data_IF_127692762202
#
_entry.id   IF_127692762202
#
_cell.length_a   1.000
_cell.length_b   1.000
_cell.length_c   1.000
_cell.angle_alpha   90.00
_cell.angle_beta   90.00
_cell.angle_gamma   90.00
#
_symmetry.space_group_name_H-M   'P 1'
#
loop_
_entity.id
_entity.type
_entity.pdbx_description
1 polymer ?
#
# COMPACT_ATOMS: atom_id res chain seq x y z
N UNK A 1 6.75 -46.68 -24.54
CA UNK A 1 5.54 -45.16 -24.74
C UNK A 1 5.53 -44.32 -23.24
N UNK A 2 7.23 -43.74 -23.02
CA UNK A 2 6.87 -42.69 -22.17
C UNK A 2 6.92 -41.24 -22.70
N UNK A 3 5.94 -41.08 -21.84
CA UNK A 3 4.91 -39.63 -21.53
C UNK A 3 6.14 -38.51 -21.31
N UNK A 4 6.52 -38.13 -21.07
CA UNK A 4 7.23 -36.84 -20.77
C UNK A 4 6.41 -35.68 -20.53
N UNK A 5 6.25 -35.25 -19.28
CA UNK A 5 5.59 -33.94 -19.28
C UNK A 5 6.21 -32.87 -19.69
N UNK A 6 5.25 -31.91 -20.73
CA UNK A 6 6.12 -30.38 -21.19
C UNK A 6 5.70 -29.75 -20.08
N UNK A 7 7.03 -28.93 -19.57
CA UNK A 7 6.68 -27.82 -18.69
C UNK A 7 6.61 -26.53 -19.67
N UNK A 8 4.74 -25.72 -19.53
CA UNK A 8 4.25 -24.79 -20.30
C UNK A 8 5.49 -23.63 -19.12
N UNK A 9 6.31 -23.23 -20.04
CA UNK A 9 6.96 -22.10 -19.82
C UNK A 9 5.72 -21.16 -20.27
N UNK A 10 5.32 -20.39 -19.11
CA UNK A 10 4.72 -19.20 -19.16
C UNK A 10 5.81 -18.04 -19.37
N UNK A 11 5.70 -17.87 -20.56
CA UNK A 11 6.52 -16.51 -21.32
C UNK A 11 5.51 -15.32 -20.61
N UNK A 12 6.26 -14.78 -19.87
CA UNK A 12 5.48 -13.48 -19.28
C UNK A 12 5.66 -12.71 -20.68
N UNK A 13 5.02 -12.09 -21.49
CA UNK A 13 5.12 -10.95 -22.22
C UNK A 13 5.63 -9.79 -21.38
N UNK A 14 6.62 -9.23 -20.84
CA UNK A 14 7.31 -7.82 -20.54
C UNK A 14 6.71 -6.90 -21.73
N UNK A 15 5.87 -6.51 -21.40
CA UNK A 15 5.14 -5.46 -22.28
C UNK A 15 6.53 -3.82 -21.40
N UNK A 16 7.41 -3.90 -22.68
CA UNK A 16 8.28 -2.55 -21.95
C UNK A 16 7.53 -1.20 -22.10
N UNK A 17 7.49 -0.21 -20.80
CA UNK A 17 6.53 0.67 -20.35
C UNK A 17 7.28 1.82 -21.91
N UNK A 18 6.89 2.24 -22.74
CA UNK A 18 7.01 3.27 -23.72
C UNK A 18 7.12 4.57 -22.86
N UNK A 19 6.12 5.00 -21.53
CA UNK A 19 6.29 6.08 -21.27
C UNK A 19 6.80 6.02 -19.67
N UNK A 20 8.01 6.64 -19.09
CA UNK A 20 8.35 7.02 -18.05
C UNK A 20 7.87 7.79 -17.08
N UNK A 21 6.88 7.43 -16.27
CA UNK A 21 5.93 8.59 -15.03
C UNK A 21 7.49 9.16 -14.33
N UNK A 22 6.61 10.58 -13.84
CA UNK A 22 7.70 10.94 -13.00
C UNK A 22 7.95 10.49 -11.36
N UNK A 23 7.15 9.11 -11.38
CA UNK A 23 6.73 8.76 -10.05
C UNK A 23 6.03 7.84 -10.14
N UNK A 24 6.39 6.15 -9.50
CA UNK A 24 6.08 4.99 -9.11
C UNK A 24 5.14 4.88 -8.27
N UNK A 25 3.52 4.78 -8.54
CA UNK A 25 2.78 4.45 -6.92
C UNK A 25 3.13 3.25 -6.37
N UNK A 26 3.05 3.28 -5.01
CA UNK A 26 3.51 2.19 -4.24
C UNK A 26 2.65 1.94 -3.79
N UNK A 27 1.49 3.09 -2.79
CA UNK A 27 -0.14 2.49 -1.93
C UNK A 27 -0.60 3.35 -3.04
N UNK A 28 -1.89 3.08 -3.46
CA UNK A 28 -2.61 3.93 -4.10
C UNK A 28 -4.13 3.56 -3.83
N UNK A 29 -5.05 3.82 -2.33
CA UNK A 29 -6.25 3.00 -1.85
C UNK A 29 -7.35 4.09 -1.86
N UNK A 30 -7.16 5.12 -1.02
CA UNK A 30 -7.78 6.19 -0.93
C UNK A 30 -7.58 7.70 -1.14
N UNK A 31 -8.08 8.69 -1.00
CA UNK A 31 -7.59 9.97 -0.62
C UNK A 31 -6.62 10.21 0.24
N UNK A 32 -6.61 9.69 1.03
CA UNK A 32 -6.04 9.77 2.29
C UNK A 32 -4.73 8.89 2.19
N UNK A 33 -4.63 7.44 1.64
CA UNK A 33 -3.69 6.52 1.27
C UNK A 33 -3.05 6.53 0.09
N UNK A 34 -2.19 7.25 -0.31
CA UNK A 34 -1.40 7.19 -1.54
C UNK A 34 0.17 7.41 -1.00
N UNK A 35 0.98 6.97 -1.41
CA UNK A 35 2.43 7.36 -1.82
C UNK A 35 2.63 6.73 -3.26
N UNK A 36 3.70 7.71 -3.38
CA UNK A 36 4.55 7.61 -4.82
C UNK A 36 6.44 7.64 -4.76
N UNK A 37 7.06 6.51 -5.27
CA UNK A 37 8.50 6.89 -5.21
C UNK A 37 8.84 8.12 -6.53
N UNK A 38 9.56 9.16 -6.52
CA UNK A 38 9.76 10.07 -7.13
C UNK A 38 10.95 9.00 -8.49
N UNK A 39 10.87 8.97 -9.34
CA UNK A 39 11.50 8.63 -10.99
C UNK A 39 11.84 9.11 -11.61
N UNK A 40 12.68 10.11 -11.89
CA UNK A 40 13.25 11.26 -12.68
C UNK A 40 14.55 10.55 -13.11
N UNK A 41 15.01 11.45 -14.25
CA UNK A 41 16.17 11.51 -15.04
C UNK A 41 16.82 11.39 -13.99
N UNK A 42 17.28 12.45 -13.03
CA UNK A 42 17.90 12.98 -11.70
C UNK A 42 18.08 11.78 -10.74
N UNK A 43 16.87 11.20 -10.18
CA UNK A 43 16.50 10.63 -9.10
C UNK A 43 15.82 8.78 -9.47
N UNK A 44 16.94 8.24 -9.74
CA UNK A 44 16.64 6.66 -10.10
C UNK A 44 17.01 5.55 -9.62
N UNK A 45 16.89 6.22 -8.11
CA UNK A 45 17.02 4.75 -7.04
C UNK A 45 15.50 4.66 -5.90
N UNK A 46 15.58 3.32 -5.53
CA UNK A 46 15.03 3.74 -4.34
C UNK A 46 15.22 4.24 -2.97
N UNK A 47 16.22 4.48 -3.03
CA UNK A 47 16.87 5.15 -1.65
C UNK A 47 17.01 6.21 -1.21
N UNK A 48 15.16 6.66 -1.13
CA UNK A 48 14.67 8.04 -1.33
C UNK A 48 13.04 7.93 -0.55
N UNK A 49 13.36 8.45 0.50
CA UNK A 49 11.29 8.01 0.74
C UNK A 49 10.39 8.71 -0.19
N UNK A 50 9.38 7.45 -0.28
CA UNK A 50 8.24 7.96 -1.04
C UNK A 50 7.44 8.80 -0.10
N UNK A 51 6.83 9.86 -1.33
CA UNK A 51 6.40 11.11 -0.62
C UNK A 51 4.52 10.84 -0.79
N UNK A 52 4.04 11.38 -0.19
CA UNK A 52 2.78 11.64 -0.39
C UNK A 52 2.54 13.25 -1.56
N UNK A 53 1.74 12.79 -2.55
CA UNK A 53 1.18 14.08 -3.07
C UNK A 53 1.57 15.74 -2.81
N UNK A 54 1.88 15.88 -1.72
CA UNK A 54 1.84 17.04 -0.91
C UNK A 54 3.33 17.99 -1.18
N UNK A 55 4.22 16.60 -1.03
CA UNK A 55 5.79 16.20 -1.00
C UNK A 55 6.36 17.03 0.31
N UNK A 56 5.50 17.67 1.09
CA UNK A 56 5.77 18.51 1.95
C UNK A 56 6.48 17.99 3.73
N UNK A 57 6.26 16.84 3.51
CA UNK A 57 6.41 15.93 4.78
C UNK A 57 7.12 14.84 4.63
N UNK A 58 7.72 13.59 5.48
CA UNK A 58 8.20 12.50 5.38
C UNK A 58 7.34 11.73 5.72
N UNK A 59 6.90 10.45 4.60
CA UNK A 59 6.77 9.60 4.43
C UNK A 59 7.05 8.37 4.79
N UNK A 60 7.91 8.17 6.34
CA UNK A 60 9.02 7.28 6.53
C UNK A 60 8.49 6.15 6.41
N UNK A 61 8.92 5.38 5.64
CA UNK A 61 9.09 3.92 4.65
C UNK A 61 10.34 3.79 4.58
N UNK A 62 11.05 2.47 5.39
CA UNK A 62 11.86 1.58 4.82
C UNK A 62 12.23 0.27 4.99
N UNK A 63 13.25 -0.15 3.88
CA UNK A 63 12.90 -1.22 3.31
C UNK A 63 14.86 -1.69 3.44
N UNK A 64 15.05 -2.66 4.30
CA UNK A 64 16.54 -3.31 4.45
C UNK A 64 16.32 -4.76 4.40
N UNK A 65 17.73 -5.18 3.87
CA UNK A 65 18.20 -6.40 3.35
C UNK A 65 19.27 -6.76 4.32
N UNK A 66 19.87 -8.19 4.27
CA UNK A 66 21.38 -8.72 4.76
C UNK A 66 21.16 -9.79 3.76
N UNK A 67 22.22 -9.90 3.10
CA UNK A 67 22.56 -11.01 1.58
C UNK A 67 23.91 -11.27 2.10
N UNK A 68 24.16 -12.78 2.81
CA UNK A 68 25.41 -12.87 3.21
C UNK A 68 26.23 -12.16 3.96
N UNK A 69 25.28 -11.50 5.16
CA UNK A 69 26.00 -10.53 5.73
C UNK A 69 26.23 -9.25 5.07
N UNK A 70 25.92 -8.72 3.82
CA UNK A 70 26.40 -7.57 3.74
C UNK A 70 24.99 -6.83 3.53
N UNK A 71 24.88 -5.72 4.18
CA UNK A 71 23.92 -4.92 4.53
C UNK A 71 23.13 -4.38 2.89
N UNK A 72 22.01 -3.90 2.97
CA UNK A 72 21.31 -3.14 1.17
C UNK A 72 20.01 -2.06 1.96
N UNK A 73 19.81 -1.41 1.33
CA UNK A 73 18.61 -0.61 1.81
C UNK A 73 18.26 -0.77 0.24
N UNK A 74 16.63 -1.24 0.44
CA UNK A 74 15.87 -1.48 -0.69
C UNK A 74 14.42 -0.24 -0.97
N UNK A 75 14.13 0.73 0.19
CA UNK A 75 13.07 1.55 0.19
C UNK A 75 14.01 2.43 1.02
N UNK A 76 13.55 3.51 1.18
CA UNK A 76 13.65 4.38 1.61
C UNK A 76 15.13 5.24 2.07
N UNK A 77 15.13 6.10 3.14
CA UNK A 77 16.58 7.08 3.18
C UNK A 77 16.76 6.80 4.44
N UNK A 78 16.49 5.53 5.10
CA UNK A 78 17.13 5.14 6.65
C UNK A 78 18.09 5.37 6.85
N UNK A 79 19.38 4.91 6.29
CA UNK A 79 20.42 5.07 6.28
C UNK A 79 21.39 6.21 5.86
N UNK A 80 21.59 6.26 4.72
CA UNK A 80 22.03 7.51 4.50
C UNK A 80 21.99 9.17 5.73
N UNK A 81 20.55 9.40 5.15
CA UNK A 81 20.42 10.67 5.65
C UNK A 81 19.94 10.84 7.22
N UNK A 82 19.90 9.51 7.92
CA UNK A 82 19.68 9.22 9.34
C UNK A 82 21.05 9.30 9.78
N UNK A 83 21.98 9.01 8.95
CA UNK A 83 23.78 8.58 9.59
C UNK A 83 24.14 6.61 10.43
N UNK A 84 22.76 6.24 9.90
CA UNK A 84 22.92 5.02 10.63
C UNK A 84 24.36 4.28 10.77
N UNK A 85 24.80 4.26 11.77
CA UNK A 85 25.85 3.81 12.12
C UNK A 85 26.43 2.33 12.85
N UNK A 86 26.27 1.54 11.78
CA UNK A 86 26.29 0.06 12.53
C UNK A 86 27.44 -0.27 13.10
N UNK A 87 27.46 -1.67 13.86
CA UNK A 87 28.76 -1.97 14.15
C UNK A 87 29.67 -2.21 13.75
N UNK A 88 30.96 -1.88 13.47
CA UNK A 88 32.59 -1.74 12.79
C UNK A 88 31.58 -0.60 11.41
N UNK A 89 31.28 0.13 11.92
CA UNK A 89 31.27 1.63 11.07
C UNK A 89 30.25 1.15 9.72
N UNK A 90 29.68 -0.34 9.22
CA UNK A 90 29.30 -0.49 8.08
C UNK A 90 28.29 0.35 7.84
N UNK A 91 28.23 0.52 6.45
CA UNK A 91 26.61 1.38 6.22
C UNK A 91 26.05 0.18 4.45
N UNK A 92 24.84 0.45 4.61
CA UNK A 92 23.98 -0.45 4.48
C UNK A 92 24.35 0.29 2.60
N UNK A 93 23.98 -0.79 1.59
CA UNK A 93 24.20 0.32 0.21
C UNK A 93 22.80 0.05 -0.61
N UNK A 94 22.60 1.62 -1.26
CA UNK A 94 21.41 1.28 -2.09
C UNK A 94 21.66 -0.53 -2.89
N UNK A 95 20.17 -0.58 -3.08
CA UNK A 95 20.50 -1.77 -4.38
C UNK A 95 20.73 -1.22 -5.50
N UNK A 96 20.17 -2.39 -6.51
CA UNK A 96 20.62 -1.49 -7.81
C UNK A 96 19.13 -1.91 -8.46
N UNK A 97 18.27 -0.85 -8.67
CA UNK A 97 17.09 -0.88 -9.26
C UNK A 97 17.63 -1.27 -11.26
N UNK A 98 17.08 -2.58 -11.32
CA UNK A 98 17.56 -3.16 -12.84
C UNK A 98 16.07 -2.88 -14.05
N UNK A 99 14.76 -2.98 -13.15
CA UNK A 99 13.77 -2.61 -14.52
C UNK A 99 12.60 -1.94 -13.23
N UNK A 100 11.51 -1.32 -13.71
CA UNK A 100 10.32 -1.45 -12.98
C UNK A 100 9.62 -1.96 -13.99
N UNK A 101 8.01 -2.08 -13.41
CA UNK A 101 6.98 -2.10 -14.20
C UNK A 101 5.39 -1.94 -13.76
N UNK A 102 5.04 -0.91 -14.31
CA UNK A 102 3.71 -0.47 -14.02
C UNK A 102 2.37 -0.72 -14.73
N UNK A 103 1.74 -1.27 -13.84
CA UNK A 103 0.06 -1.75 -14.57
C UNK A 103 -0.92 -1.44 -13.99
N UNK A 104 -1.68 -1.30 -14.57
CA UNK A 104 -3.60 -1.19 -13.81
C UNK A 104 -3.64 -0.60 -12.51
N UNK A 105 -2.81 -2.16 -11.83
CA UNK A 105 -3.39 -2.47 -10.21
C UNK A 105 -1.90 -2.95 -9.23
N UNK A 106 -0.84 -2.62 -9.74
CA UNK A 106 0.50 -3.34 -9.47
C UNK A 106 1.83 -1.84 -10.35
N UNK A 107 2.83 -1.85 -9.18
CA UNK A 107 3.78 -1.43 -9.12
C UNK A 107 5.12 -2.79 -8.93
N UNK A 108 5.83 -3.17 -10.13
CA UNK A 108 6.60 -4.50 -9.44
C UNK A 108 8.26 -4.02 -10.23
N UNK A 109 8.97 -3.89 -8.71
CA UNK A 109 10.17 -3.27 -8.74
C UNK A 109 11.24 -4.62 -9.02
N UNK A 110 12.11 -4.64 -9.40
CA UNK A 110 13.34 -5.62 -9.63
C UNK A 110 14.69 -4.66 -9.57
N UNK A 111 14.96 -5.62 -8.72
CA UNK A 111 16.11 -5.16 -7.46
C UNK A 111 17.56 -5.94 -7.59
N UNK A 112 18.84 -5.78 -7.20
CA UNK A 112 19.86 -6.22 -7.24
C UNK A 112 20.39 -5.99 -6.39
N UNK A 113 20.63 -6.94 -5.14
CA UNK A 113 21.20 -7.22 -3.84
C UNK A 113 22.35 -7.49 -3.65
N UNK A 114 23.32 -7.77 -4.52
CA UNK A 114 24.70 -8.90 -4.31
C UNK A 114 23.89 -9.73 -5.34
N UNK A 115 24.52 -11.05 -4.91
CA UNK A 115 24.30 -12.29 -5.99
C UNK A 115 22.78 -12.18 -5.80
N UNK A 116 21.40 -12.07 -5.18
CA UNK A 116 20.17 -11.99 -5.10
C UNK A 116 19.47 -10.85 -5.91
N UNK A 117 18.62 -11.61 -7.04
CA UNK A 117 17.61 -10.69 -7.39
C UNK A 117 16.06 -10.29 -6.79
N UNK A 118 15.97 -9.21 -6.39
CA UNK A 118 15.00 -8.99 -5.74
C UNK A 118 13.56 -8.63 -6.30
N UNK A 119 12.37 -9.04 -6.49
CA UNK A 119 11.40 -8.55 -7.09
C UNK A 119 9.95 -8.26 -5.77
N UNK A 120 9.88 -7.12 -5.80
CA UNK A 120 8.61 -6.08 -4.89
C UNK A 120 7.76 -5.56 -5.63
N UNK A 121 6.47 -6.27 -5.69
CA UNK A 121 4.95 -6.08 -6.42
C UNK A 121 4.53 -5.58 -5.26
N UNK A 122 3.97 -4.25 -5.13
CA UNK A 122 3.31 -3.21 -4.59
C UNK A 122 1.90 -3.38 -5.75
N UNK A 123 1.09 -4.00 -4.91
CA UNK A 123 -0.28 -4.39 -4.77
C UNK A 123 -1.32 -3.31 -3.99
N UNK A 124 -2.00 -2.30 -5.13
CA UNK A 124 -2.88 -1.68 -4.56
C UNK A 124 -4.59 -2.47 -5.66
N UNK A 125 -5.19 -3.28 -4.57
CA UNK A 125 -6.28 -3.89 -5.87
C UNK A 125 -7.35 -2.99 -6.18
N UNK A 126 -7.68 -3.60 -7.56
CA UNK A 126 -8.95 -2.82 -8.24
C UNK A 126 -9.82 -3.68 -8.08
N UNK A 127 -10.97 -4.12 -7.98
CA UNK A 127 -12.15 -4.94 -6.64
C UNK A 127 -12.98 -4.49 -7.57
N UNK A 128 -13.59 -4.22 -9.15
CA UNK A 128 -15.09 -3.67 -9.47
C UNK A 128 -16.14 -4.85 -8.94
N UNK A 129 -15.76 -6.28 -8.75
CA UNK A 129 -16.54 -7.40 -8.63
C UNK A 129 -17.30 -7.06 -7.27
N UNK A 130 -16.64 -6.45 -6.48
CA UNK A 130 -17.01 -6.74 -4.96
C UNK A 130 -16.69 -5.19 -4.29
N UNK A 131 -17.80 -4.44 -4.10
CA UNK A 131 -17.61 -3.36 -3.22
C UNK A 131 -17.16 -3.48 -2.04
N UNK A 132 -17.15 -4.28 -1.08
CA UNK A 132 -16.63 -4.65 0.55
C UNK A 132 -14.91 -4.61 -0.31
N UNK A 133 -14.38 -5.19 -0.95
CA UNK A 133 -12.91 -5.33 -1.39
C UNK A 133 -12.26 -4.27 -2.22
N UNK A 134 -13.23 -3.67 -2.91
CA UNK A 134 -12.77 -2.47 -3.14
C UNK A 134 -12.47 -1.22 -2.57
N UNK A 135 -13.76 -1.32 -1.16
CA UNK A 135 -13.49 -0.37 -0.62
C UNK A 135 -12.40 -0.79 1.11
N UNK A 136 -12.02 -1.79 0.63
CA UNK A 136 -10.63 -2.02 1.63
C UNK A 136 -9.76 -0.94 2.11
N UNK A 137 -9.25 -0.18 2.96
CA UNK A 137 -8.74 0.29 2.69
C UNK A 137 -6.92 0.22 3.00
N UNK A 138 -6.95 -0.64 2.27
CA UNK A 138 -5.18 -1.85 2.18
C UNK A 138 -4.75 -1.90 0.87
N UNK A 139 -3.65 -2.04 1.30
CA UNK A 139 -2.41 -2.63 0.07
C UNK A 139 -1.61 -3.69 0.53
N UNK A 140 -1.31 -4.53 -0.67
CA UNK A 140 -0.16 -5.52 -0.36
C UNK A 140 1.18 -5.46 -0.65
N UNK A 141 2.08 -5.80 -0.29
CA UNK A 141 3.76 -6.07 -0.52
C UNK A 141 4.02 -7.57 -0.76
N UNK A 142 4.22 -7.40 -1.99
CA UNK A 142 4.92 -9.04 -2.65
C UNK A 142 6.30 -8.89 -2.21
N UNK A 143 7.20 -9.57 -1.84
CA UNK A 143 8.56 -9.81 -1.46
C UNK A 143 8.84 -11.56 -2.17
N UNK A 144 9.50 -11.62 -3.31
CA UNK A 144 10.63 -12.65 -3.52
C UNK A 144 12.07 -12.32 -4.32
N UNK A 145 12.81 -13.61 -3.91
CA UNK A 145 14.00 -13.42 -3.98
C UNK A 145 14.40 -14.79 -4.94
N UNK A 146 15.36 -14.73 -5.78
CA UNK A 146 16.07 -15.61 -6.25
C UNK A 146 17.71 -15.28 -6.59
N UNK A 147 18.69 -16.09 -6.39
CA UNK A 147 20.11 -16.38 -6.87
C UNK A 147 20.35 -15.90 -8.55
N UNK A 148 21.34 -15.00 -8.47
CA UNK A 148 21.84 -14.67 -10.00
C UNK A 148 22.95 -15.19 -9.95
N UNK A 149 23.47 -16.56 -9.18
CA UNK A 149 25.15 -16.98 -9.71
C UNK A 149 24.77 -18.19 -9.56
N UNK A 150 23.63 -18.49 -8.94
CA UNK A 150 23.46 -20.45 -9.06
C UNK A 150 23.57 -21.01 -8.13
N UNK A 151 23.98 -20.26 -6.75
CA UNK A 151 24.15 -20.72 -5.39
C UNK A 151 23.57 -20.09 -4.17
N UNK A 152 23.16 -20.75 -3.14
CA UNK A 152 22.14 -20.71 -2.11
C UNK A 152 22.81 -19.44 -1.17
N UNK A 153 22.33 -18.34 -0.66
CA UNK A 153 22.68 -17.22 0.08
C UNK A 153 21.58 -16.89 1.30
N UNK A 154 22.31 -16.62 2.05
CA UNK A 154 21.66 -16.31 3.58
C UNK A 154 21.05 -15.27 2.89
N UNK A 155 19.52 -15.12 3.54
CA UNK A 155 18.61 -13.70 3.09
C UNK A 155 17.84 -13.16 4.40
N UNK A 156 18.09 -12.56 4.88
CA UNK A 156 17.25 -11.32 5.80
C UNK A 156 16.47 -10.28 5.21
N UNK A 157 15.59 -10.08 5.45
CA UNK A 157 14.32 -8.86 4.91
C UNK A 157 13.58 -8.13 5.94
N UNK A 158 13.54 -6.70 6.03
CA UNK A 158 12.74 -5.81 6.78
C UNK A 158 12.29 -4.93 6.25
N UNK A 159 10.99 -4.35 6.79
CA UNK A 159 10.60 -3.10 6.49
C UNK A 159 10.30 -2.59 7.74
N UNK A 160 9.78 -0.94 8.18
CA UNK A 160 9.19 -0.58 8.81
C UNK A 160 8.60 0.54 8.05
N UNK A 161 7.17 1.32 8.86
CA UNK A 161 6.36 2.21 9.12
C UNK A 161 6.80 3.08 10.14
N UNK A 162 6.89 4.70 10.02
CA UNK A 162 6.82 5.47 10.96
C UNK A 162 5.72 6.13 11.52
N UNK A 163 5.45 7.15 12.43
CA UNK A 163 4.60 7.50 12.88
C UNK A 163 4.11 9.06 11.68
N UNK A 164 4.79 9.75 10.94
CA UNK A 164 4.51 10.15 9.94
C UNK A 164 3.50 10.00 9.35
N UNK A 165 2.66 8.56 9.30
CA UNK A 165 1.75 8.25 8.11
C UNK A 165 -0.05 8.80 8.93
N UNK A 166 0.86 8.74 10.47
CA UNK A 166 -0.56 9.32 10.92
C UNK A 166 -0.59 11.05 11.24
N UNK A 167 -0.16 11.99 11.05
CA UNK A 167 -0.05 13.14 10.43
C UNK A 167 0.80 13.92 10.43
N UNK A 168 0.82 14.99 9.56
CA UNK A 168 1.83 15.52 8.79
C UNK A 168 2.68 16.65 10.02
N UNK A 169 1.98 16.66 11.19
CA UNK A 169 2.11 17.85 12.45
C UNK A 169 3.24 16.90 12.89
N UNK A 170 4.67 16.87 12.95
CA UNK A 170 5.75 16.27 13.44
C UNK A 170 6.02 16.06 15.32
N UNK A 171 4.85 17.14 16.17
CA UNK A 171 4.71 17.01 17.12
C UNK A 171 3.79 17.04 17.98
N UNK A 172 2.83 16.25 16.51
CA UNK A 172 1.21 15.22 17.66
C UNK A 172 2.24 14.17 17.79
N UNK A 173 1.62 13.71 19.06
CA UNK A 173 1.99 12.46 19.56
C UNK A 173 1.28 11.54 19.34
N UNK A 174 1.88 10.04 18.76
CA UNK A 174 1.25 8.97 17.92
C UNK A 174 1.24 8.12 19.29
N UNK A 175 0.05 7.50 19.19
CA UNK A 175 0.32 6.00 19.99
C UNK A 175 -0.38 4.99 19.55
N UNK A 176 0.28 3.77 19.94
CA UNK A 176 0.36 2.34 19.17
C UNK A 176 0.26 1.25 20.01
N UNK A 177 0.20 0.40 19.30
CA UNK A 177 -0.06 -1.12 19.91
C UNK A 177 0.29 -2.19 19.05
N UNK A 178 0.67 -3.51 19.43
CA UNK A 178 1.02 -4.55 18.71
C UNK A 178 0.47 -5.28 19.39
N UNK A 179 -0.23 -6.50 18.03
CA UNK A 179 -0.95 -7.56 17.90
C UNK A 179 -0.75 -8.91 17.61
N UNK A 180 -0.25 -9.62 18.51
CA UNK A 180 0.08 -11.29 18.09
C UNK A 180 -1.05 -12.18 17.89
N UNK A 181 -1.55 -12.96 17.35
CA UNK A 181 -1.97 -14.29 17.04
C UNK A 181 -1.39 -15.03 16.15
N UNK A 182 -2.21 -16.38 16.09
CA UNK A 182 -1.59 -17.60 15.09
C UNK A 182 -1.69 -17.04 14.07
N UNK A 183 -2.52 -16.42 13.28
CA UNK A 183 -2.67 -16.03 11.91
C UNK A 183 -1.58 -14.72 11.43
N UNK A 184 -1.90 -13.61 12.00
CA UNK A 184 -1.63 -12.74 11.80
C UNK A 184 -0.59 -12.07 12.95
N UNK A 185 0.42 -10.87 12.68
CA UNK A 185 1.21 -9.82 13.16
C UNK A 185 0.71 -8.63 12.65
N UNK A 186 0.32 -8.03 13.55
CA UNK A 186 -0.06 -6.51 13.23
C UNK A 186 0.13 -5.57 14.35
N UNK A 187 0.73 -3.83 14.15
CA UNK A 187 0.96 -2.62 14.21
C UNK A 187 -0.26 -1.90 14.22
N UNK A 188 -0.40 -1.20 14.89
CA UNK A 188 -1.75 -0.19 14.97
C UNK A 188 -0.97 1.45 15.48
N UNK A 189 -1.08 2.01 14.83
CA UNK A 189 -1.02 3.69 15.33
C UNK A 189 -1.72 4.53 14.87
N UNK A 190 -1.98 5.63 15.68
CA UNK A 190 -2.74 6.88 15.59
C UNK A 190 -2.27 7.85 16.59
N UNK A 191 -2.59 8.80 15.51
CA UNK A 191 -2.08 9.83 16.47
C UNK A 191 -3.34 10.63 17.43
N UNK A 192 -2.53 11.28 18.61
CA UNK A 192 -3.07 11.41 19.54
C UNK A 192 -2.87 12.96 20.33
N UNK A 193 -3.89 14.03 20.71
CA UNK A 193 -5.23 13.32 20.73
C UNK A 193 -6.22 13.07 19.39
N UNK A 194 -6.74 12.77 19.30
CA UNK A 194 -7.60 12.10 18.25
C UNK A 194 -8.08 12.90 17.60
N UNK A 195 -8.09 13.39 16.02
CA UNK A 195 -8.96 14.81 15.58
C UNK A 195 -9.94 14.35 14.34
N UNK A 196 -11.62 13.76 14.51
CA UNK A 196 -12.36 13.59 14.06
C UNK A 196 -12.42 14.24 12.74
N UNK A 197 -12.42 13.90 11.46
CA UNK A 197 -12.64 14.60 10.34
C UNK A 197 -12.01 15.56 10.32
N UNK A 198 -10.71 15.80 10.26
CA UNK A 198 -9.64 16.69 10.03
C UNK A 198 -9.34 16.74 9.35
N UNK A 199 -9.03 17.50 8.77
CA UNK A 199 -7.67 17.30 7.52
C UNK A 199 -6.02 18.81 7.72
N UNK A 200 -4.86 18.10 8.02
CA UNK A 200 -3.45 19.24 7.33
C UNK A 200 -3.10 18.38 6.78
N UNK A 201 -2.44 19.82 5.60
CA UNK A 201 -1.54 19.31 4.60
C UNK A 201 -1.78 18.22 4.00
N UNK A 202 -3.54 18.18 3.52
CA UNK A 202 -4.01 17.15 2.79
C UNK A 202 -4.03 15.60 3.54
N UNK A 203 -3.36 15.24 4.89
CA UNK A 203 -3.45 14.21 5.37
C UNK A 203 -4.97 14.27 6.40
N UNK A 204 -5.42 13.08 6.69
CA UNK A 204 -6.45 12.83 7.36
C UNK A 204 -6.08 12.67 8.71
N UNK A 205 -6.58 13.20 9.71
CA UNK A 205 -5.90 13.64 11.21
C UNK A 205 -6.80 12.18 12.01
N UNK A 206 -7.59 11.72 11.48
CA UNK A 206 -8.45 10.82 11.92
C UNK A 206 -8.36 9.08 11.52
N UNK A 207 -7.11 8.75 11.07
CA UNK A 207 -6.78 7.79 9.84
C UNK A 207 -5.89 7.12 11.05
N UNK A 208 -5.49 5.77 11.15
CA UNK A 208 -5.32 4.64 12.08
C UNK A 208 -4.45 4.09 11.08
N UNK A 209 -2.97 4.19 11.06
CA UNK A 209 -2.22 3.15 10.19
C UNK A 209 -1.62 1.88 10.87
N UNK A 210 -2.09 1.08 9.88
CA UNK A 210 -1.72 -0.80 10.21
C UNK A 210 -1.26 -1.37 9.23
N UNK A 211 0.05 -2.17 9.87
CA UNK A 211 0.88 -2.58 9.29
C UNK A 211 1.24 -3.77 9.88
N UNK A 212 0.89 -4.72 8.77
CA UNK A 212 0.81 -6.43 8.54
C UNK A 212 1.41 -7.30 8.32
N UNK A 213 2.02 -8.52 9.01
CA UNK A 213 2.65 -9.37 8.40
C UNK A 213 1.51 -10.85 8.66
N UNK A 214 1.50 -11.90 7.63
CA UNK A 214 1.14 -13.12 8.39
C UNK A 214 1.82 -13.85 9.17
N UNK A 215 1.45 -14.64 10.34
CA UNK A 215 2.40 -15.35 11.21
C UNK A 215 2.92 -16.03 10.24
N UNK A 216 4.16 -16.26 10.42
CA UNK A 216 5.23 -17.55 9.71
C UNK A 216 6.33 -17.48 10.24
N UNK A 217 7.40 -18.93 10.31
CA UNK A 217 8.46 -18.95 10.74
C UNK A 217 10.00 -18.12 9.99
N UNK A 218 10.80 -18.04 11.06
CA UNK A 218 11.48 -16.22 10.67
C UNK A 218 10.94 -15.02 10.84
N UNK A 219 9.36 -15.22 11.13
CA UNK A 219 8.96 -14.06 11.14
C UNK A 219 9.05 -13.01 12.71
N UNK A 220 10.00 -12.26 12.80
CA UNK A 220 10.17 -10.81 14.01
C UNK A 220 9.40 -9.80 13.80
N UNK A 221 8.96 -9.12 14.93
CA UNK A 221 8.88 -7.81 15.08
C UNK A 221 9.12 -6.98 15.93
N UNK A 222 8.79 -5.39 15.82
CA UNK A 222 9.19 -4.70 16.86
C UNK A 222 8.63 -3.35 16.63
N UNK A 223 8.20 -2.67 18.05
CA UNK A 223 8.46 -1.25 17.71
C UNK A 223 9.09 -0.59 18.68
N UNK A 224 9.73 0.69 18.34
CA UNK A 224 10.55 1.40 19.17
C UNK A 224 11.08 2.80 18.64
N UNK A 225 12.46 3.16 18.68
CA UNK A 225 13.01 4.16 18.22
C UNK A 225 13.60 3.55 16.67
N UNK A 226 13.73 4.30 15.68
CA UNK A 226 14.09 4.01 14.47
C UNK A 226 15.40 3.44 14.16
N UNK A 227 16.28 4.25 15.01
CA UNK A 227 17.93 4.13 15.10
C UNK A 227 17.92 2.92 15.57
N UNK A 228 17.36 2.53 16.93
CA UNK A 228 17.68 1.64 17.51
C UNK A 228 16.80 0.02 17.00
N UNK A 229 15.55 0.07 16.42
CA UNK A 229 15.42 -1.23 15.76
C UNK A 229 15.80 -1.18 14.55
N UNK A 230 16.14 -0.24 13.46
CA UNK A 230 17.06 -0.35 12.29
C UNK A 230 18.56 -0.73 12.64
N UNK A 231 18.69 -0.50 13.84
CA UNK A 231 20.23 -1.31 14.11
C UNK A 231 20.44 -2.27 14.40
N UNK A 232 19.05 -2.81 14.84
CA UNK A 232 19.26 -4.28 15.72
C UNK A 232 18.53 -5.29 14.19
N UNK A 233 18.04 -4.55 13.39
CA UNK A 233 17.82 -5.95 11.92
C UNK A 233 19.31 -5.95 11.06
N UNK A 234 20.15 -4.74 11.58
CA UNK A 234 21.77 -4.34 10.63
C UNK A 234 22.38 -5.35 11.38
N UNK A 235 21.95 -5.78 12.53
CA UNK A 235 23.58 -6.48 13.46
C UNK A 235 23.10 -7.67 13.49
N UNK A 236 21.78 -7.78 13.85
CA UNK A 236 21.04 -9.26 14.10
C UNK A 236 20.87 -10.04 13.15
N UNK A 237 19.81 -9.48 12.15
CA UNK A 237 19.17 -9.98 10.98
C UNK A 237 18.21 -10.66 11.38
N UNK A 238 17.42 -10.03 12.75
CA UNK A 238 16.55 -10.20 13.54
C UNK A 238 16.03 -9.04 14.56
N UNK A 239 14.87 -9.45 14.51
CA UNK A 239 14.43 -8.06 15.31
C UNK A 239 13.84 -8.58 16.65
N UNK A 240 13.36 -7.70 17.94
CA UNK A 240 13.06 -8.52 19.41
C UNK A 240 12.13 -9.21 19.91
N UNK A 241 11.20 -9.35 18.79
CA UNK A 241 9.34 -9.54 18.97
C UNK A 241 9.32 -8.83 20.36
N UNK A 242 9.19 -7.74 20.87
CA UNK A 242 8.97 -6.70 21.79
C UNK A 242 8.10 -5.56 21.05
N UNK A 243 7.29 -5.20 21.71
CA UNK A 243 6.46 -3.73 21.76
C UNK A 243 7.04 -2.60 22.98
N UNK A 244 7.39 -1.41 22.26
CA UNK A 244 7.95 -0.56 22.78
C UNK A 244 6.07 0.31 23.20
N UNK A 245 6.40 0.79 24.79
CA UNK A 245 4.76 1.47 25.60
C UNK A 245 5.06 2.44 25.80
N UNK A 246 6.02 3.33 25.52
CA UNK A 246 6.28 4.78 25.92
C UNK A 246 6.33 5.54 24.14
N UNK A 247 4.48 5.74 24.34
CA UNK A 247 4.16 6.57 23.03
C UNK A 247 5.07 8.26 23.55
N UNK A 248 5.26 8.60 22.50
CA UNK A 248 5.93 10.13 22.34
C UNK A 248 5.38 10.53 21.00
N UNK A 249 6.01 12.14 20.78
CA UNK A 249 5.66 12.87 19.41
C UNK A 249 5.72 12.12 17.93
N UNK A 250 5.65 12.54 16.65
CA UNK A 250 5.96 11.65 16.40
C UNK A 250 7.64 11.97 15.35
N UNK A 251 7.56 13.23 15.72
CA UNK A 251 9.68 13.88 15.41
C UNK A 251 10.28 13.47 16.81
N UNK A 252 9.74 13.28 17.50
CA UNK A 252 10.57 12.13 18.87
C UNK A 252 11.03 11.03 18.99
N UNK A 253 12.45 10.59 18.65
CA UNK A 253 12.87 9.25 18.94
C UNK A 253 12.49 8.15 17.87
N UNK A 254 12.16 8.62 16.03
CA UNK A 254 11.10 8.25 15.76
C UNK A 254 10.17 7.21 15.67
N UNK A 255 9.29 7.01 16.20
CA UNK A 255 8.91 5.65 16.03
C UNK A 255 8.22 5.09 15.29
N UNK A 256 8.98 3.73 15.04
CA UNK A 256 8.37 2.82 14.09
C UNK A 256 7.79 1.81 14.42
N UNK A 257 7.31 1.11 13.13
CA UNK A 257 6.16 -0.27 13.21
C UNK A 257 7.28 -1.16 12.50
N UNK A 258 7.74 -1.98 13.22
CA UNK A 258 8.35 -3.06 11.65
C UNK A 258 7.91 -4.32 11.67
N UNK A 259 8.90 -5.03 11.08
CA UNK A 259 8.74 -6.49 10.62
C UNK A 259 9.91 -6.69 10.17
N UNK A 260 10.80 -8.13 10.44
CA UNK A 260 11.66 -8.70 9.44
C UNK A 260 11.61 -10.26 9.21
N UNK A 261 11.92 -10.74 8.03
CA UNK A 261 11.75 -11.90 8.01
C UNK A 261 13.08 -12.75 7.62
N UNK A 262 13.22 -13.87 8.54
CA UNK A 262 15.01 -14.56 7.95
C UNK A 262 14.03 -15.53 7.22
N UNK A 263 14.86 -15.59 5.75
CA UNK A 263 15.09 -16.66 5.07
C UNK A 263 15.56 -18.26 5.10
N UNK A 264 16.72 -17.95 6.21
CA UNK A 264 17.68 -18.83 5.91
C UNK A 264 18.64 -18.55 4.57
N UNK A 265 19.08 -19.82 4.12
CA UNK A 265 19.81 -20.12 3.17
C UNK A 265 19.23 -20.73 2.01
N UNK A 266 18.85 -19.52 0.89
CA UNK A 266 17.56 -19.89 -0.01
C UNK A 266 18.05 -19.66 -1.56
N UNK A 267 18.23 -20.56 -2.64
CA UNK A 267 18.49 -20.29 -3.76
C UNK A 267 17.37 -19.56 -4.56
N UNK A 268 16.10 -19.23 -4.22
CA UNK A 268 15.28 -18.36 -4.30
C UNK A 268 13.81 -18.62 -3.37
N UNK A 269 13.27 -17.50 -2.95
CA UNK A 269 11.57 -17.79 -2.31
C UNK A 269 10.69 -19.27 -2.87
N UNK A 270 10.06 -19.97 -2.06
CA UNK A 270 9.93 -21.04 -2.61
C UNK A 270 7.84 -20.30 -2.50
N UNK A 271 7.20 -18.84 -1.94
CA UNK A 271 6.26 -18.36 -2.41
C UNK A 271 6.61 -16.95 -1.88
N UNK A 272 5.86 -15.67 -2.17
CA UNK A 272 6.28 -14.56 -2.01
C UNK A 272 5.79 -14.54 -0.26
N UNK A 273 6.88 -13.61 0.46
CA UNK A 273 6.28 -13.12 1.31
C UNK A 273 5.79 -12.35 1.58
N UNK A 274 4.77 -11.67 2.13
CA UNK A 274 3.41 -10.18 2.14
C UNK A 274 3.17 -10.06 3.13
N UNK A 275 3.96 -8.71 2.84
CA UNK A 275 3.01 -7.35 3.66
C UNK A 275 1.74 -6.71 3.23
N UNK A 276 0.70 -6.26 4.45
CA UNK A 276 -0.23 -5.61 3.88
C UNK A 276 -0.04 -4.18 4.78
N UNK A 277 -0.19 -3.58 4.13
CA UNK A 277 -0.80 -1.95 5.33
C UNK A 277 -1.46 -1.37 4.78
N UNK A 278 -2.31 -0.94 6.01
CA UNK A 278 -3.63 0.03 6.02
C UNK A 278 -3.80 1.40 6.26
N UNK A 279 -4.49 2.39 5.54
CA UNK A 279 -4.60 3.49 6.48
C UNK A 279 -6.06 3.52 6.30
N UNK A 280 -6.47 3.10 7.86
CA UNK A 280 -7.99 3.12 8.19
C UNK A 280 -8.81 4.49 9.39
N UNK A 281 -9.71 5.18 8.33
CA UNK A 281 -10.61 6.11 8.80
C UNK A 281 -12.03 5.25 9.59
N UNK A 282 -13.02 5.94 10.33
CA UNK A 282 -14.21 5.44 10.38
C UNK A 282 -14.69 6.81 10.43
N UNK A 283 -16.01 6.99 9.85
CA UNK A 283 -16.20 8.39 9.86
C UNK A 283 -15.80 9.39 8.37
N UNK A 284 -16.20 8.91 7.18
CA UNK A 284 -15.11 9.06 5.76
C UNK A 284 -15.89 10.43 5.58
N UNK A 285 -16.74 10.80 5.76
CA UNK A 285 -17.42 12.12 5.28
C UNK A 285 -18.82 12.71 5.96
N UNK A 286 -19.05 13.44 6.33
CA UNK A 286 -20.14 13.95 6.95
C UNK A 286 -21.55 14.34 5.60
N UNK A 287 -22.52 14.22 5.50
CA UNK A 287 -23.35 14.18 4.55
C UNK A 287 -24.90 15.03 5.08
N UNK A 288 -24.81 15.98 4.43
CA UNK A 288 -26.21 16.41 4.89
C UNK A 288 -27.45 15.99 4.01
N UNK A 289 -28.32 15.80 4.57
CA UNK A 289 -29.84 15.32 4.50
C UNK A 289 -30.55 15.96 4.91
N UNK A 290 -31.80 15.54 4.16
CA UNK A 290 -33.09 16.61 4.46
C UNK A 290 -33.49 16.53 6.11
N UNK A 291 -32.98 15.45 6.69
CA UNK A 291 -33.32 15.09 8.06
C UNK A 291 -32.04 15.75 9.04
N UNK A 292 -30.80 16.22 8.24
CA UNK A 292 -29.95 16.83 9.12
C UNK A 292 -28.68 16.09 8.48
N UNK A 293 -27.61 16.65 9.17
CA UNK A 293 -26.18 15.79 8.81
C UNK A 293 -26.03 14.11 9.29
N UNK A 294 -25.57 13.38 8.66
CA UNK A 294 -25.67 11.91 8.74
C UNK A 294 -23.44 11.74 8.45
N UNK A 295 -23.30 11.50 9.68
CA UNK A 295 -21.73 10.72 9.22
C UNK A 295 -22.01 9.46 8.34
N UNK A 296 -21.03 9.16 7.23
CA UNK A 296 -20.94 8.30 6.55
C UNK A 296 -19.73 7.39 6.54
N UNK A 297 -19.75 5.66 6.70
CA UNK A 297 -18.81 4.98 7.56
C UNK A 297 -18.33 4.25 5.97
N UNK A 298 -16.82 3.78 6.01
CA UNK A 298 -16.33 2.68 5.14
C UNK A 298 -17.00 1.71 4.81
N UNK A 299 -17.55 1.04 3.90
CA UNK A 299 -18.65 0.73 3.13
C UNK A 299 -18.28 -1.25 3.64
N UNK A 300 -16.83 -1.36 3.77
CA UNK A 300 -16.72 -2.33 4.20
C UNK A 300 -16.93 -2.90 5.43
N UNK A 301 -16.77 -1.79 6.54
CA UNK A 301 -17.80 -2.99 8.03
C UNK A 301 -19.12 -2.94 7.63
N UNK A 302 -19.40 -3.07 6.41
CA UNK A 302 -21.12 -3.68 6.04
C UNK A 302 -20.74 -5.04 6.37
N UNK A 303 -19.49 -5.69 6.45
CA UNK A 303 -19.24 -6.60 6.26
C UNK A 303 -18.46 -7.62 7.20
N UNK A 304 -17.48 -6.49 7.36
CA UNK A 304 -16.49 -7.20 9.11
C UNK A 304 -17.18 -6.25 10.45
N UNK A 305 -16.85 -7.22 11.29
CA UNK A 305 -17.86 -6.07 12.33
C UNK A 305 -16.28 -5.26 12.79
N UNK A 306 -14.96 -5.22 12.73
CA UNK A 306 -13.89 -4.76 13.38
C UNK A 306 -13.05 -4.54 11.60
N UNK A 307 -11.64 -4.01 12.79
CA UNK A 307 -10.63 -4.10 11.49
C UNK A 307 -9.82 -4.94 11.24
N UNK A 308 -9.66 -5.84 12.56
CA UNK A 308 -8.79 -6.78 12.87
C UNK A 308 -9.14 -8.10 12.25
N UNK A 309 -10.48 -8.38 11.64
CA UNK A 309 -11.40 -9.29 11.26
C UNK A 309 -10.89 -9.10 9.57
N UNK A 310 -11.18 -7.93 9.76
CA UNK A 310 -11.29 -7.21 7.59
C UNK A 310 -9.76 -7.63 7.11
N UNK A 311 -8.99 -7.43 8.04
CA UNK A 311 -7.25 -7.40 8.10
C UNK A 311 -6.90 -9.30 7.99
N UNK A 312 -7.63 -9.41 8.97
CA UNK A 312 -6.60 -11.17 8.70
C UNK A 312 -7.77 -11.50 7.61
N UNK A 313 -9.10 -11.15 7.19
CA UNK A 313 -8.99 -11.63 5.93
C UNK A 313 -8.91 -10.69 4.94
N UNK A 314 -7.90 -10.38 4.67
CA UNK A 314 -7.33 -9.51 3.81
C UNK A 314 -5.68 -10.21 3.63
N UNK A 315 -5.10 -10.78 4.71
CA UNK A 315 -3.98 -11.80 4.41
C UNK A 315 -4.02 -12.75 3.93
N UNK A 316 -5.59 -13.62 4.35
CA UNK A 316 -5.45 -14.45 3.74
C UNK A 316 -6.19 -14.65 2.48
N UNK A 317 -6.66 -13.62 1.90
CA UNK A 317 -6.30 -13.53 0.38
C UNK A 317 -5.98 -13.20 -0.14
N UNK A 318 -4.37 -13.02 0.05
CA UNK A 318 -3.61 -12.27 -0.52
C UNK A 318 -3.08 -12.93 -1.81
N UNK A 319 -3.08 -14.42 -2.03
CA UNK A 319 -2.92 -15.18 -3.32
C UNK A 319 -3.73 -14.88 -4.23
N UNK A 320 -5.26 -15.07 -3.98
CA UNK A 320 -5.96 -14.84 -4.90
C UNK A 320 -6.32 -13.30 -5.25
N UNK A 321 -6.09 -12.25 -4.70
CA UNK A 321 -6.08 -11.02 -4.47
C UNK A 321 -4.85 -10.68 -5.94
N UNK A 322 -3.97 -11.12 -6.04
CA UNK A 322 -2.67 -11.09 -6.46
C UNK A 322 -3.13 -11.60 -8.34
N UNK A 323 -3.89 -13.09 -8.16
CA UNK A 323 -4.22 -13.69 -9.55
C UNK A 323 -6.02 -12.52 -10.07
N UNK A 324 -5.98 -12.14 -9.25
CA UNK A 324 -7.43 -11.24 -9.38
C UNK A 324 -7.10 -9.99 -10.53
N UNK A 325 -5.95 -9.26 -9.39
CA UNK A 325 -5.24 -8.00 -9.78
C UNK A 325 -4.77 -8.45 -11.19
N UNK A 326 -3.48 -9.72 -11.62
CA UNK A 326 -3.25 -9.97 -12.70
C UNK A 326 -3.97 -10.11 -13.80
N UNK A 327 -5.40 -11.13 -13.71
CA UNK A 327 -6.37 -10.97 -14.38
C UNK A 327 -6.99 -10.02 -14.66
N UNK A 328 -7.18 -9.18 -14.48
CA UNK A 328 -7.65 -7.45 -14.40
C UNK A 328 -6.83 -6.72 -15.13
N UNK A 329 -5.28 -6.71 -14.68
CA UNK A 329 -4.51 -5.87 -15.68
C UNK A 329 -4.34 -6.17 -17.13
N UNK A 330 -4.01 -7.59 -17.39
CA UNK A 330 -4.20 -8.42 -18.61
C UNK A 330 -5.30 -7.84 -19.46
N UNK A 331 -6.67 -7.98 -19.06
CA UNK A 331 -7.78 -7.62 -19.61
C UNK A 331 -7.57 -5.74 -19.98
N UNK A 332 -7.37 -4.57 -18.85
CA UNK A 332 -7.23 -3.71 -19.58
C UNK A 332 -6.12 -3.20 -20.77
N UNK A 333 -4.94 -3.66 -19.94
CA UNK A 333 -3.31 -3.81 -20.97
C UNK A 333 -3.98 -3.83 -22.42
N UNK A 334 -4.70 -5.26 -22.34
CA UNK A 334 -4.56 -5.54 -24.20
C UNK A 334 -5.86 -5.06 -24.55
N UNK A 335 -7.00 -4.25 -24.52
CA UNK A 335 -8.44 -3.91 -24.69
C UNK A 335 -7.42 -2.43 -24.83
N UNK A 336 -6.77 -2.00 -23.70
CA UNK A 336 -6.14 -0.20 -24.26
C UNK A 336 -5.08 -0.50 -25.27
N UNK A 337 -4.23 -2.09 -25.36
CA UNK A 337 -3.02 -2.38 -26.48
C UNK A 337 -3.33 -2.23 -27.70
N UNK A 338 -4.95 -2.49 -27.94
CA UNK A 338 -5.57 -2.46 -29.05
C UNK A 338 -5.71 -1.24 -29.83
N UNK A 339 -5.84 -0.40 -29.29
CA UNK A 339 -5.86 0.95 -29.91
C UNK A 339 -4.30 1.91 -29.94
N UNK A 340 -2.89 1.89 -29.10
CA UNK A 340 -1.85 1.73 -29.12
C UNK A 340 -0.83 1.48 -28.01
N UNK A 341 0.12 1.06 -27.79
CA UNK A 341 1.20 0.92 -26.70
C UNK A 341 1.10 2.37 -25.47
N UNK A 342 1.39 3.30 -25.99
CA UNK A 342 1.39 4.32 -25.55
C UNK A 342 -0.23 4.65 -24.90
N UNK A 343 -1.23 4.03 -25.61
CA UNK A 343 -2.43 4.58 -24.96
C UNK A 343 -2.52 3.48 -23.60
N UNK A 344 -2.36 2.06 -23.25
CA UNK A 344 -2.00 1.08 -22.40
C UNK A 344 -0.95 1.78 -21.18
N UNK A 345 0.01 2.55 -21.95
CA UNK A 345 0.93 3.06 -20.75
C UNK A 345 0.25 4.19 -19.77
N UNK A 346 -0.95 4.73 -20.26
CA UNK A 346 -1.43 6.19 -20.04
C UNK A 346 -2.57 5.35 -19.01
N UNK A 347 -3.71 4.41 -19.24
CA UNK A 347 -4.46 3.97 -18.60
C UNK A 347 -3.87 3.42 -17.49
N UNK A 348 -2.86 2.36 -17.53
CA UNK A 348 -1.90 1.55 -16.60
C UNK A 348 -1.69 2.99 -15.26
N UNK A 349 -1.05 4.15 -15.77
CA UNK A 349 -0.69 4.95 -14.45
C UNK A 349 -2.52 5.61 -13.91
N UNK A 350 -3.47 5.56 -14.98
CA UNK A 350 -4.48 6.52 -14.48
C UNK A 350 -5.37 6.18 -13.49
N UNK A 351 -5.55 4.27 -13.86
CA UNK A 351 -6.48 3.68 -12.99
C UNK A 351 -6.41 3.42 -11.64
N UNK A 352 -5.32 3.42 -11.05
CA UNK A 352 -5.17 3.84 -9.98
C UNK A 352 -4.94 5.30 -8.88
N UNK A 353 -5.17 6.07 -10.44
CA UNK A 353 -5.29 7.32 -9.52
C UNK A 353 -6.97 7.69 -9.55
N UNK A 354 -7.68 7.15 -10.44
CA UNK A 354 -9.17 7.24 -10.45
C UNK A 354 -9.97 6.54 -9.64
N UNK A 355 -9.60 5.36 -8.91
CA UNK A 355 -9.90 4.60 -7.69
C UNK A 355 -9.42 5.10 -6.71
N UNK A 356 -8.35 5.56 -6.69
CA UNK A 356 -7.48 6.13 -5.16
C UNK A 356 -8.14 7.53 -4.99
N UNK A 357 -8.92 8.16 -5.78
CA UNK A 357 -9.65 9.45 -5.60
C UNK A 357 -11.12 9.10 -4.99
N UNK A 358 -11.22 7.74 -4.59
CA UNK A 358 -12.72 7.79 -4.41
C UNK A 358 -12.68 6.67 -2.92
N UNK A 359 -14.04 7.19 -1.85
CA UNK A 359 -14.21 6.60 -0.80
C UNK A 359 -16.02 6.20 -1.14
N UNK A 360 -15.62 4.80 -0.82
CA UNK A 360 -17.42 4.00 -0.57
C UNK A 360 -17.55 4.11 0.52
N UNK A 361 -18.53 4.25 0.58
CA UNK A 361 -19.19 4.93 2.25
C UNK A 361 -20.64 4.28 2.34
N UNK A 362 -20.70 4.15 3.50
CA UNK A 362 -22.46 3.60 3.96
C UNK A 362 -22.98 4.54 5.29
N UNK A 363 -24.20 4.41 5.07
CA UNK A 363 -24.85 5.15 6.10
C UNK A 363 -25.53 4.33 7.53
N UNK A 364 -26.60 4.92 8.13
CA UNK A 364 -26.91 3.81 9.00
C UNK A 364 -28.37 4.39 8.77
N UNK A 365 -29.02 3.27 10.05
CA UNK A 365 -30.42 3.57 10.00
C UNK A 365 -30.83 4.09 11.11
N UNK A 366 -32.10 4.32 11.51
CA UNK A 366 -33.04 4.89 12.43
C UNK A 366 -32.66 4.34 13.84
N UNK A 367 -31.19 3.24 14.04
CA UNK A 367 -31.10 2.43 15.64
C UNK A 367 -29.22 3.02 15.30
N UNK A 368 -29.28 3.61 14.22
CA UNK A 368 -27.43 3.59 14.31
C UNK A 368 -27.03 2.56 13.83
N UNK A 369 -27.28 1.54 13.23
CA UNK A 369 -26.99 0.33 12.60
C UNK A 369 -26.39 0.33 11.12
N UNK A 370 -24.95 0.00 10.48
CA UNK A 370 -24.79 0.18 9.02
C UNK A 370 -25.93 -0.37 8.27
N UNK A 371 -26.44 0.53 7.25
CA UNK A 371 -26.90 0.26 6.14
C UNK A 371 -26.64 -0.41 4.84
N UNK A 372 -26.28 -1.34 4.72
CA UNK A 372 -25.71 -1.93 3.55
C UNK A 372 -26.05 -1.42 1.72
N UNK A 373 -27.48 -1.60 2.20
CA UNK A 373 -28.11 -0.74 1.08
C UNK A 373 -28.22 0.90 0.37
N UNK A 374 -27.38 1.50 1.93
CA UNK A 374 -27.31 3.03 1.24
C UNK A 374 -26.16 3.60 1.26
N UNK A 375 -25.29 3.10 -0.01
CA UNK A 375 -24.12 3.10 -0.91
C UNK A 375 -24.30 4.81 -1.26
N UNK A 376 -23.07 5.56 -0.79
CA UNK A 376 -22.73 6.47 -1.50
C UNK A 376 -21.44 6.70 -1.97
N UNK A 377 -20.77 7.15 -2.96
CA UNK A 377 -19.42 7.48 -3.44
C UNK A 377 -19.20 8.97 -3.11
N UNK A 378 -17.76 9.01 -2.98
CA UNK A 378 -17.32 10.80 -3.11
C UNK A 378 -16.07 10.25 -3.46
N UNK A 379 -15.74 11.87 -4.01
CA UNK A 379 -14.55 11.51 -4.91
C UNK A 379 -13.71 12.58 -4.50
N UNK A 380 -12.88 12.60 -4.19
CA UNK A 380 -11.76 14.12 -3.39
C UNK A 380 -10.81 14.65 -4.78
N UNK A 381 -10.68 15.47 -5.39
CA UNK A 381 -9.87 15.93 -6.30
C UNK A 381 -8.64 16.29 -5.29
N UNK A 382 -7.44 14.89 -4.97
CA UNK A 382 -6.09 15.23 -4.04
C UNK A 382 -5.21 15.78 -5.18
N UNK A 383 -4.98 16.62 -4.34
CA UNK A 383 -4.04 17.55 -5.81
C UNK A 383 -4.04 18.94 -5.57
N UNK A 384 -5.03 19.14 -6.38
CA UNK A 384 -5.26 20.66 -6.97
C UNK A 384 -6.58 21.48 -6.31
N UNK A 385 -7.85 20.76 -6.49
CA UNK A 385 -8.70 21.56 -5.55
C UNK A 385 -8.81 21.16 -4.37
N UNK A 386 -8.91 20.01 -3.84
CA UNK A 386 -8.98 19.65 -2.38
C UNK A 386 -10.66 19.50 -2.34
N UNK A 387 -11.36 19.60 -3.73
CA UNK A 387 -12.84 19.57 -3.10
C UNK A 387 -13.10 18.37 -3.12
N UNK A 388 -14.44 17.95 -2.31
CA UNK A 388 -14.92 16.85 -2.54
C UNK A 388 -16.18 17.07 -3.87
N UNK A 389 -16.46 16.05 -4.72
CA UNK A 389 -17.00 15.73 -6.02
C UNK A 389 -17.19 16.90 -6.79
N UNK A 390 -15.44 17.63 -6.89
CA UNK A 390 -15.55 18.38 -8.18
C UNK A 390 -16.30 18.16 -9.65
N UNK A 391 -17.43 18.01 -10.42
CA UNK A 391 -17.80 17.93 -11.68
C UNK A 391 -17.01 17.29 -12.36
N UNK A 392 -16.01 18.13 -13.16
CA UNK A 392 -15.26 18.32 -14.04
C UNK A 392 -13.90 17.26 -13.30
N UNK A 393 -13.86 16.39 -12.63
CA UNK A 393 -13.03 15.57 -12.25
C UNK A 393 -13.80 13.76 -12.21
N UNK A 394 -15.23 14.30 -11.57
CA UNK A 394 -15.94 13.43 -11.99
C UNK A 394 -16.04 13.07 -13.31
N UNK A 395 -16.45 13.80 -13.95
CA UNK A 395 -16.72 13.63 -15.64
C UNK A 395 -15.63 13.30 -15.88
N UNK A 396 -13.94 13.55 -16.22
CA UNK A 396 -13.00 12.98 -16.59
C UNK A 396 -12.80 11.51 -15.86
N UNK A 397 -13.17 11.63 -15.10
CA UNK A 397 -12.67 9.58 -14.17
C UNK A 397 -14.04 9.05 -14.69
N UNK A 398 -14.91 9.15 -15.19
CA UNK A 398 -16.50 8.60 -15.33
C UNK A 398 -16.18 7.85 -16.62
N UNK A 399 -15.36 7.41 -17.93
CA UNK A 399 -15.03 6.60 -18.69
C UNK A 399 -14.06 5.03 -17.60
N UNK A 400 -12.92 5.55 -17.01
CA UNK A 400 -13.01 4.61 -16.47
C UNK A 400 -13.67 3.86 -15.38
N UNK A 401 -14.56 4.65 -14.72
CA UNK A 401 -15.16 4.06 -13.69
C UNK A 401 -16.43 3.13 -14.41
N UNK A 402 -16.79 3.33 -15.50
CA UNK A 402 -17.81 2.66 -16.02
C UNK A 402 -17.11 1.40 -17.15
N UNK A 403 -15.75 1.76 -17.19
CA UNK A 403 -14.97 0.48 -17.55
C UNK A 403 -14.83 -0.72 -16.43
N UNK A 404 -14.75 0.00 -15.32
CA UNK A 404 -14.43 -1.18 -14.23
C UNK A 404 -16.02 -1.57 -13.87
N UNK A 405 -17.31 -0.95 -14.08
CA UNK A 405 -18.06 -1.21 -13.05
C UNK A 405 -18.96 -1.79 -14.21
N UNK A 406 -18.84 -1.89 -15.45
CA UNK A 406 -19.92 -2.21 -16.99
C UNK A 406 -20.05 -3.84 -16.63
N UNK A 407 -21.35 -4.45 -16.86
CA UNK A 407 -21.62 -5.71 -16.95
C UNK A 407 -21.48 -6.56 -15.38
N UNK A 408 -21.58 -5.63 -14.33
CA UNK A 408 -21.52 -6.07 -13.04
C UNK A 408 -22.35 -5.85 -12.16
N UNK A 409 -23.71 -7.12 -11.88
CA UNK A 409 -25.03 -6.35 -10.99
C UNK A 409 -24.66 -5.48 -9.74
N UNK A 410 -23.67 -5.91 -9.30
CA UNK A 410 -23.54 -5.09 -7.92
C UNK A 410 -23.28 -3.84 -8.28
N UNK A 411 -22.33 -3.49 -9.42
CA UNK A 411 -21.63 -2.00 -9.37
C UNK A 411 -22.80 -1.14 -10.49
N UNK A 412 -23.53 -1.85 -10.74
CA UNK A 412 -24.79 -0.76 -11.22
C UNK A 412 -25.77 0.53 -10.54
N UNK A 413 -24.89 0.30 -9.16
CA UNK A 413 -25.09 1.26 -8.30
C UNK A 413 -24.18 2.53 -8.35
N UNK A 414 -23.10 2.61 -9.42
CA UNK A 414 -22.59 3.86 -9.75
C UNK A 414 -23.22 4.39 -10.85
N UNK A 415 -24.61 4.04 -11.26
CA UNK A 415 -25.40 4.59 -11.71
C UNK A 415 -26.20 5.95 -11.13
N UNK A 416 -25.96 5.43 -9.32
CA UNK A 416 -26.57 6.50 -8.46
C UNK A 416 -25.35 7.41 -8.10
N UNK A 417 -24.65 7.70 -9.06
CA UNK A 417 -23.16 8.35 -8.88
C UNK A 417 -23.77 9.38 -10.17
N UNK A 418 -24.67 9.09 -11.06
CA UNK A 418 -25.18 10.09 -11.93
C UNK A 418 -26.41 10.70 -11.21
N UNK A 419 -27.00 9.86 -9.95
CA UNK A 419 -28.00 11.04 -9.02
C UNK A 419 -27.29 12.24 -8.16
N UNK A 420 -25.73 12.12 -8.31
CA UNK A 420 -25.20 12.93 -7.43
C UNK A 420 -24.90 13.89 -8.67
N UNK A 421 -25.13 13.99 -9.80
CA UNK A 421 -24.92 14.44 -10.65
C UNK A 421 -26.13 15.61 -10.95
N UNK A 422 -27.36 14.15 -10.99
CA UNK A 422 -28.45 15.47 -11.58
C UNK A 422 -29.26 16.21 -10.51
N UNK A 423 -28.75 16.10 -9.12
CA UNK A 423 -29.29 16.63 -7.81
C UNK A 423 -28.97 18.36 -7.71
N UNK A 424 -27.42 18.43 -8.81
CA UNK A 424 -26.96 19.78 -8.66
C UNK A 424 -27.37 20.61 -9.65
N UNK A 425 -28.52 20.72 -10.50
CA UNK A 425 -29.29 21.53 -11.34
C UNK A 425 -30.43 21.94 -10.91
#
# INVERSE_FOLDING_TARGET
>A
MFLVPLLASYLLLVQCQSIQPPAIPLTVRSPYFQSYLSHTSTTSGTNIWPSFWTTNHTLGWSGLLRVDGSLYEWLGSAVEQVGLTINNNATAKPVTLQSYQITPTRSVLTLQAGSMNINITFLSPIEPSDLTLQSFPFTYIYFEASSTDGNSHSLQVYEDFSGEWTSSQTTNVVHWNTTTSSSIIYHEAQRSPYQSMTETNDMAEDATLYHVATSASGLTYQTGEDTVVRSRFLNNGSLANSQDTTFREIGDDWPVFAFCNDFGTISSTSSPLVWGVGLVRNGDITYATTSGNQTRHPYFLSRFADVPTAMAYFMNDATNALERAKTLDNQIVSDASAISSGYADLVSLASRQVMGGLEITVGTDSNGRLNASDILFFMKDVGNSQRTNPVEAMYASFPAILYFTSGKPRMSKYDKLCHILTDFT
#
